data_IF_957633086876
#
_entry.id   IF_957633086876
#
_cell.length_a   1.000
_cell.length_b   1.000
_cell.length_c   1.000
_cell.angle_alpha   90.00
_cell.angle_beta   90.00
_cell.angle_gamma   90.00
#
_symmetry.space_group_name_H-M   'P 1'
#
loop_
_entity.id
_entity.type
_entity.pdbx_description
1 polymer ?
#
# COMPACT_ATOMS: atom_id res chain seq x y z
N UNK A 1 -36.53 35.53 -90.32
CA UNK A 1 -36.10 35.93 -89.05
C UNK A 1 -36.59 35.38 -87.65
N UNK A 2 -35.87 33.52 -87.62
CA UNK A 2 -36.19 32.99 -86.45
C UNK A 2 -35.43 32.16 -85.36
N UNK A 3 -34.37 32.58 -85.99
CA UNK A 3 -33.12 32.10 -85.03
C UNK A 3 -33.09 32.68 -83.82
N UNK A 4 -33.13 34.52 -83.31
CA UNK A 4 -32.78 34.87 -82.10
C UNK A 4 -33.54 35.46 -81.68
N UNK A 5 -35.05 34.75 -81.47
CA UNK A 5 -35.82 34.20 -80.26
C UNK A 5 -35.74 32.83 -78.87
N UNK A 6 -35.02 31.75 -80.01
CA UNK A 6 -34.72 30.42 -79.42
C UNK A 6 -33.57 30.94 -78.19
N UNK A 7 -32.08 31.93 -79.03
CA UNK A 7 -31.56 32.46 -78.61
C UNK A 7 -31.39 32.67 -77.06
N UNK A 8 -32.58 33.94 -77.26
CA UNK A 8 -33.28 34.56 -76.42
C UNK A 8 -33.90 33.73 -74.93
N UNK A 9 -34.44 33.00 -75.74
CA UNK A 9 -34.92 31.75 -74.52
C UNK A 9 -34.32 31.34 -73.97
N UNK A 10 -33.22 30.54 -74.54
CA UNK A 10 -31.84 29.91 -74.13
C UNK A 10 -31.28 30.11 -73.23
N UNK A 11 -30.79 31.58 -73.36
CA UNK A 11 -30.37 32.69 -72.46
C UNK A 11 -31.09 32.68 -70.84
N UNK A 12 -32.47 33.32 -70.90
CA UNK A 12 -33.46 33.14 -70.18
C UNK A 12 -33.17 32.32 -69.41
N UNK A 13 -33.49 30.32 -69.87
CA UNK A 13 -33.25 29.62 -68.96
C UNK A 13 -32.06 29.28 -68.52
N UNK A 14 -31.15 29.48 -68.93
CA UNK A 14 -29.84 29.44 -68.30
C UNK A 14 -29.69 30.33 -67.14
N UNK A 15 -29.94 31.72 -67.75
CA UNK A 15 -29.69 32.67 -66.22
C UNK A 15 -30.96 32.05 -64.93
N UNK A 16 -32.06 31.62 -65.18
CA UNK A 16 -33.33 30.86 -64.16
C UNK A 16 -32.51 29.76 -63.54
N UNK A 17 -31.80 28.83 -64.37
CA UNK A 17 -31.29 27.78 -64.09
C UNK A 17 -30.24 27.91 -63.14
N UNK A 18 -29.32 28.80 -63.74
CA UNK A 18 -28.20 29.97 -62.78
C UNK A 18 -28.64 30.26 -61.48
N UNK A 19 -29.91 31.00 -61.05
CA UNK A 19 -30.83 31.50 -60.13
C UNK A 19 -30.97 30.47 -58.77
N UNK A 20 -31.44 29.80 -59.64
CA UNK A 20 -32.29 28.12 -59.24
C UNK A 20 -31.21 27.43 -58.33
N UNK A 21 -30.05 27.23 -59.43
CA UNK A 21 -28.40 26.49 -58.69
C UNK A 21 -28.16 27.42 -57.18
N UNK A 22 -28.05 28.78 -57.29
CA UNK A 22 -27.68 29.77 -56.46
C UNK A 22 -28.76 29.42 -55.16
N UNK A 23 -29.84 29.24 -55.35
CA UNK A 23 -31.10 29.38 -54.31
C UNK A 23 -31.03 27.72 -53.83
N UNK A 24 -30.88 26.68 -54.39
CA UNK A 24 -30.26 25.62 -54.21
C UNK A 24 -29.12 25.58 -53.22
N UNK A 25 -27.72 25.92 -53.58
CA UNK A 25 -26.82 26.15 -52.56
C UNK A 25 -27.21 26.92 -51.28
N UNK A 26 -27.78 28.03 -51.47
CA UNK A 26 -27.89 28.68 -50.39
C UNK A 26 -29.31 27.75 -49.51
N UNK A 27 -30.52 27.42 -49.90
CA UNK A 27 -30.95 26.55 -49.27
C UNK A 27 -30.43 24.98 -48.52
N UNK A 28 -29.28 24.53 -49.40
CA UNK A 28 -28.43 23.63 -48.95
C UNK A 28 -27.70 23.54 -47.54
N UNK A 29 -27.02 24.95 -47.48
CA UNK A 29 -26.39 25.46 -46.81
C UNK A 29 -26.45 25.35 -45.10
N UNK A 30 -28.08 24.85 -45.01
CA UNK A 30 -28.97 24.81 -43.68
C UNK A 30 -28.47 25.92 -42.74
N UNK A 31 -29.83 26.23 -41.83
CA UNK A 31 -29.20 27.02 -40.79
C UNK A 31 -28.55 26.58 -39.63
N UNK A 32 -27.35 27.50 -39.47
CA UNK A 32 -26.57 27.27 -38.35
C UNK A 32 -27.17 27.00 -37.42
N UNK A 33 -27.54 25.69 -36.89
CA UNK A 33 -27.58 25.84 -35.95
C UNK A 33 -26.58 26.25 -35.22
N UNK A 34 -27.19 27.44 -34.00
CA UNK A 34 -26.74 27.91 -33.01
C UNK A 34 -25.35 26.81 -32.02
N UNK A 35 -24.24 27.01 -32.97
CA UNK A 35 -23.22 25.83 -32.17
C UNK A 35 -22.23 26.59 -31.78
N UNK A 36 -21.90 26.35 -30.43
CA UNK A 36 -20.88 26.70 -29.49
C UNK A 36 -19.31 25.78 -29.57
N UNK A 37 -18.46 26.39 -29.57
CA UNK A 37 -17.43 25.42 -29.20
C UNK A 37 -16.75 25.55 -27.87
N UNK A 38 -16.11 24.20 -27.58
CA UNK A 38 -15.39 23.87 -26.48
C UNK A 38 -14.16 22.80 -26.62
N UNK A 39 -13.43 23.18 -25.76
CA UNK A 39 -11.95 22.64 -25.58
C UNK A 39 -12.08 21.19 -24.53
N UNK A 40 -12.32 20.38 -25.83
CA UNK A 40 -11.73 19.02 -25.01
C UNK A 40 -10.23 19.03 -24.55
N UNK A 41 -9.34 18.62 -23.32
CA UNK A 41 -8.59 18.54 -23.00
C UNK A 41 -7.91 17.15 -22.61
N UNK A 42 -7.30 16.51 -23.13
CA UNK A 42 -6.68 15.17 -22.67
C UNK A 42 -5.17 14.69 -22.73
N UNK A 43 -4.33 13.80 -22.08
CA UNK A 43 -2.90 13.49 -22.15
C UNK A 43 -3.32 12.30 -22.42
N UNK A 44 -4.40 11.49 -22.49
CA UNK A 44 -4.39 9.99 -23.48
C UNK A 44 -3.87 9.83 -24.57
N UNK A 45 -4.06 8.64 -24.97
CA UNK A 45 -4.20 8.57 -26.57
C UNK A 45 -5.42 8.68 -27.31
N UNK A 46 -6.20 9.62 -28.18
CA UNK A 46 -6.90 9.70 -29.08
C UNK A 46 -7.47 8.93 -30.22
N UNK A 47 -6.58 7.84 -30.21
CA UNK A 47 -6.39 6.79 -31.28
C UNK A 47 -7.85 6.69 -31.95
N UNK A 48 -8.36 6.80 -33.33
CA UNK A 48 -9.23 7.10 -33.83
C UNK A 48 -10.53 8.20 -34.14
N UNK A 49 -9.64 8.96 -33.58
CA UNK A 49 -10.56 9.97 -32.98
C UNK A 49 -9.67 11.11 -34.63
N UNK A 50 -10.63 11.58 -35.64
CA UNK A 50 -10.52 12.70 -36.50
C UNK A 50 -11.66 13.34 -36.53
N UNK A 51 -10.92 14.42 -37.05
CA UNK A 51 -11.78 15.61 -37.47
C UNK A 51 -13.35 15.23 -38.16
N UNK A 52 -14.28 16.47 -37.70
CA UNK A 52 -15.83 15.58 -38.16
C UNK A 52 -16.32 14.21 -37.83
N UNK A 53 -15.60 13.62 -36.22
CA UNK A 53 -15.74 12.76 -35.31
C UNK A 53 -16.61 13.48 -34.53
N UNK A 54 -17.96 12.58 -34.58
CA UNK A 54 -19.44 12.76 -33.58
C UNK A 54 -19.33 13.17 -32.34
N UNK A 55 -20.26 14.08 -31.66
CA UNK A 55 -19.87 14.47 -30.39
C UNK A 55 -21.22 13.75 -29.99
N UNK A 56 -21.38 12.89 -28.77
CA UNK A 56 -22.79 12.71 -28.28
C UNK A 56 -22.50 12.88 -26.94
N UNK A 57 -24.19 13.18 -26.37
CA UNK A 57 -24.49 13.64 -25.36
C UNK A 57 -25.41 12.55 -25.22
N UNK A 58 -25.13 11.85 -23.94
CA UNK A 58 -25.80 10.77 -23.20
C UNK A 58 -26.09 9.72 -24.95
N UNK A 59 -25.72 9.13 -25.68
CA UNK A 59 -25.87 8.67 -26.60
C UNK A 59 -26.09 9.24 -27.65
N UNK A 60 -26.84 10.74 -27.86
CA UNK A 60 -27.45 11.30 -28.81
C UNK A 60 -26.64 12.30 -29.68
N UNK A 61 -26.47 12.40 -30.79
CA UNK A 61 -25.43 13.23 -32.02
C UNK A 61 -25.71 14.35 -31.42
N UNK A 62 -24.94 15.66 -31.34
CA UNK A 62 -24.60 16.95 -30.23
C UNK A 62 -23.87 18.25 -30.61
N UNK A 63 -22.97 17.24 -31.46
CA UNK A 63 -22.12 18.10 -32.24
C UNK A 63 -21.13 17.06 -33.22
N UNK A 64 -20.13 17.57 -33.43
CA UNK A 64 -18.75 17.28 -34.24
C UNK A 64 -17.45 17.74 -33.59
N UNK A 65 -16.46 17.01 -33.99
CA UNK A 65 -15.03 17.44 -34.00
C UNK A 65 -14.82 18.40 -34.53
N UNK A 66 -14.51 19.75 -34.38
CA UNK A 66 -14.18 21.06 -35.13
C UNK A 66 -12.12 21.02 -35.45
N UNK A 67 -11.48 20.34 -34.13
CA UNK A 67 -10.30 20.52 -34.69
C UNK A 67 -9.69 19.88 -33.58
N UNK A 68 -8.57 18.75 -33.70
CA UNK A 68 -7.56 18.17 -33.13
C UNK A 68 -5.81 18.71 -33.20
N UNK A 69 -5.29 19.18 -32.09
CA UNK A 69 -4.10 19.77 -32.13
C UNK A 69 -3.45 19.59 -30.51
N UNK A 70 -2.16 19.72 -30.95
CA UNK A 70 -0.92 19.88 -29.30
C UNK A 70 -1.08 20.57 -28.52
N UNK A 71 -1.13 21.38 -27.37
CA UNK A 71 -1.06 22.12 -26.60
C UNK A 71 -0.16 22.93 -26.83
N UNK A 72 0.20 23.93 -27.15
CA UNK A 72 1.54 24.41 -27.42
C UNK A 72 2.50 25.35 -26.09
N UNK A 73 1.85 24.79 -24.85
CA UNK A 73 2.06 25.12 -23.47
C UNK A 73 2.28 23.94 -23.02
N UNK A 74 1.91 23.08 -23.52
CA UNK A 74 2.40 21.84 -23.08
C UNK A 74 1.75 20.08 -23.86
N UNK A 75 2.93 20.07 -24.41
CA UNK A 75 2.67 19.17 -26.13
C UNK A 75 2.21 17.58 -24.96
N UNK A 76 2.06 17.68 -23.70
CA UNK A 76 1.72 16.42 -23.15
C UNK A 76 0.05 16.14 -23.10
N UNK A 77 -0.27 17.75 -23.49
CA UNK A 77 -1.95 17.66 -23.69
C UNK A 77 -2.57 18.30 -25.09
N UNK A 78 -3.34 17.14 -25.79
CA UNK A 78 -3.93 17.63 -27.06
C UNK A 78 -5.25 18.08 -26.63
N UNK A 79 -5.43 19.17 -27.04
CA UNK A 79 -6.74 19.96 -26.98
C UNK A 79 -7.75 19.63 -28.27
N UNK A 80 -8.71 19.02 -28.34
CA UNK A 80 -9.72 19.18 -29.19
C UNK A 80 -10.85 19.67 -29.04
N UNK A 81 -11.12 20.44 -29.92
CA UNK A 81 -12.02 21.62 -30.12
C UNK A 81 -13.26 20.93 -31.09
N UNK A 82 -14.16 20.86 -30.28
CA UNK A 82 -15.55 20.79 -30.24
C UNK A 82 -16.54 22.02 -30.28
N UNK A 83 -17.51 21.05 -31.66
CA UNK A 83 -18.61 22.42 -31.74
C UNK A 83 -19.77 21.96 -31.27
N UNK A 84 -20.78 22.29 -30.35
CA UNK A 84 -21.96 22.00 -29.82
C UNK A 84 -22.70 22.59 -30.03
N UNK A 85 -24.21 21.71 -30.55
CA UNK A 85 -25.51 22.55 -30.21
C UNK A 85 -25.85 23.53 -29.17
N UNK A 86 -26.54 24.38 -29.44
CA UNK A 86 -26.69 25.43 -28.61
C UNK A 86 -28.01 24.42 -27.12
N UNK A 87 -28.52 23.75 -27.53
CA UNK A 87 -29.82 23.01 -26.96
C UNK A 87 -29.37 22.03 -25.88
N UNK A 88 -28.03 21.65 -26.08
CA UNK A 88 -27.11 20.91 -25.23
C UNK A 88 -26.84 21.54 -23.69
N UNK A 89 -27.60 20.92 -22.59
CA UNK A 89 -27.21 21.45 -21.37
C UNK A 89 -26.34 21.09 -20.28
N UNK A 90 -25.10 21.58 -20.75
CA UNK A 90 -23.63 21.15 -20.36
C UNK A 90 -23.38 21.67 -19.35
N UNK A 91 -22.85 21.12 -18.07
CA UNK A 91 -22.27 21.80 -17.03
C UNK A 91 -20.99 21.61 -16.50
N UNK A 92 -20.72 22.39 -15.76
CA UNK A 92 -19.17 22.34 -14.91
C UNK A 92 -18.93 20.85 -14.50
N UNK A 93 -19.59 20.51 -14.21
CA UNK A 93 -19.68 18.89 -13.90
C UNK A 93 -19.60 17.91 -14.93
N UNK A 94 -19.62 18.26 -16.77
CA UNK A 94 -19.46 17.51 -17.81
C UNK A 94 -18.27 17.03 -17.57
N UNK A 95 -18.15 15.91 -18.49
CA UNK A 95 -16.52 15.26 -18.78
C UNK A 95 -16.97 14.69 -20.09
N UNK A 96 -15.73 14.63 -20.57
CA UNK A 96 -15.89 14.22 -22.27
C UNK A 96 -15.13 12.27 -22.18
N UNK A 97 -15.34 12.08 -22.69
CA UNK A 97 -14.96 10.21 -22.66
C UNK A 97 -15.03 9.99 -24.04
N UNK A 98 -13.96 8.93 -24.67
CA UNK A 98 -13.30 8.60 -25.81
C UNK A 98 -14.61 7.23 -25.97
N UNK A 99 -14.98 7.05 -27.23
CA UNK A 99 -15.53 5.85 -27.31
C UNK A 99 -15.70 5.48 -28.76
N UNK A 100 -15.47 4.28 -28.79
CA UNK A 100 -15.42 3.56 -30.60
C UNK A 100 -16.47 2.88 -30.77
N UNK A 101 -16.85 2.76 -31.87
CA UNK A 101 -18.10 2.77 -32.86
C UNK A 101 -17.57 1.32 -33.40
N UNK A 102 -18.27 0.20 -32.83
CA UNK A 102 -18.07 -1.03 -33.72
C UNK A 102 -16.88 -1.70 -33.84
N UNK A 103 -16.26 -2.79 -35.06
CA UNK A 103 -15.17 -3.21 -34.74
C UNK A 103 -14.02 -2.17 -35.16
N UNK A 104 -14.58 -1.45 -36.21
CA UNK A 104 -13.72 -0.61 -37.39
C UNK A 104 -12.72 0.55 -35.98
N UNK A 105 -12.68 0.71 -34.90
CA UNK A 105 -12.26 1.51 -34.13
C UNK A 105 -12.51 3.22 -34.33
N UNK A 106 -13.46 3.11 -35.06
CA UNK A 106 -13.97 4.60 -35.43
C UNK A 106 -14.26 5.43 -33.95
N UNK A 107 -13.37 6.37 -33.71
CA UNK A 107 -13.59 6.97 -32.02
C UNK A 107 -14.85 8.32 -32.20
N UNK A 108 -15.30 8.02 -31.29
CA UNK A 108 -16.49 9.08 -31.08
C UNK A 108 -16.59 9.98 -29.90
N UNK A 109 -16.26 11.14 -29.33
CA UNK A 109 -16.66 11.98 -28.20
C UNK A 109 -18.03 11.58 -27.36
N UNK A 110 -17.98 11.27 -26.21
CA UNK A 110 -18.90 11.18 -25.23
C UNK A 110 -19.03 11.98 -24.48
N UNK A 111 -19.78 13.03 -24.34
CA UNK A 111 -19.97 13.86 -23.12
C UNK A 111 -20.97 13.37 -22.13
N UNK A 112 -20.55 13.19 -20.83
CA UNK A 112 -21.28 12.57 -19.89
C UNK A 112 -21.30 13.79 -19.19
N UNK A 113 -22.80 13.79 -18.27
CA UNK A 113 -22.29 15.07 -16.87
C UNK A 113 -22.06 13.90 -15.07
N UNK A 114 -21.52 14.20 -14.50
CA UNK A 114 -20.81 13.74 -13.55
C UNK A 114 -21.81 13.64 -12.17
N UNK A 115 -22.71 14.99 -12.01
CA UNK A 115 -23.73 15.55 -11.39
C UNK A 115 -22.58 16.32 -10.00
N UNK A 116 -21.20 16.32 -9.93
CA UNK A 116 -20.33 17.06 -9.38
C UNK A 116 -20.80 18.58 -9.53
N UNK A 117 -21.57 19.51 -10.27
CA UNK A 117 -21.23 20.53 -10.32
C UNK A 117 -22.45 20.33 -11.35
N UNK A 118 -23.60 21.77 -10.94
CA UNK A 118 -24.56 21.64 -11.85
C UNK A 118 -24.66 22.87 -12.25
N UNK A 119 -23.53 23.61 -12.33
CA UNK A 119 -23.58 24.92 -12.71
C UNK A 119 -23.36 24.68 -14.03
N UNK A 120 -24.04 25.80 -15.26
CA UNK A 120 -24.28 25.77 -16.48
C UNK A 120 -22.74 26.05 -17.20
N UNK A 121 -22.49 25.74 -17.80
CA UNK A 121 -20.82 26.40 -18.40
C UNK A 121 -21.60 26.99 -19.31
N UNK A 122 -20.81 27.84 -19.33
CA UNK A 122 -20.96 29.40 -20.22
C UNK A 122 -20.62 29.04 -21.57
N UNK A 123 -21.14 29.00 -22.79
CA UNK A 123 -19.96 28.78 -23.70
C UNK A 123 -19.09 30.69 -24.09
N UNK A 124 -17.95 30.54 -24.53
CA UNK A 124 -17.60 31.89 -24.73
C UNK A 124 -16.80 31.68 -26.32
N UNK A 125 -16.66 32.31 -27.20
CA UNK A 125 -16.73 32.21 -28.54
C UNK A 125 -14.66 32.22 -28.62
N UNK A 126 -14.59 33.32 -27.20
CA UNK A 126 -13.43 33.98 -27.58
C UNK A 126 -12.10 33.31 -27.10
N UNK A 127 -12.59 32.70 -25.77
CA UNK A 127 -12.21 31.31 -25.09
C UNK A 127 -12.97 30.44 -25.03
N UNK A 128 -12.96 29.32 -25.21
CA UNK A 128 -13.92 28.36 -25.43
C UNK A 128 -13.45 27.45 -23.95
N UNK A 129 -14.63 27.49 -23.01
CA UNK A 129 -14.38 26.61 -21.75
C UNK A 129 -13.72 25.23 -21.95
N UNK A 130 -13.44 24.98 -21.06
CA UNK A 130 -12.21 23.36 -21.20
C UNK A 130 -13.18 22.99 -20.05
N UNK A 131 -13.11 21.58 -21.25
CA UNK A 131 -13.71 20.03 -20.73
C UNK A 131 -12.79 19.24 -20.30
N UNK A 132 -12.84 18.32 -19.30
CA UNK A 132 -11.68 17.47 -19.33
C UNK A 132 -11.97 16.31 -19.44
N UNK A 133 -11.17 15.57 -20.32
CA UNK A 133 -11.53 13.67 -20.81
C UNK A 133 -10.47 12.89 -19.84
N UNK A 134 -11.97 11.96 -18.96
CA UNK A 134 -11.93 10.81 -18.90
C UNK A 134 -11.44 9.69 -19.26
N UNK A 135 -10.49 8.71 -18.81
CA UNK A 135 -10.29 7.38 -19.51
C UNK A 135 -10.93 6.77 -20.17
N UNK A 136 -11.03 5.78 -21.15
CA UNK A 136 -12.25 4.93 -21.75
C UNK A 136 -11.92 4.08 -21.17
N UNK A 137 -13.00 2.50 -20.43
CA UNK A 137 -13.02 1.95 -19.58
C UNK A 137 -12.30 0.64 -20.26
N UNK A 138 -11.97 0.78 -21.81
CA UNK A 138 -11.41 0.01 -22.32
C UNK A 138 -9.54 -0.02 -21.90
N UNK A 139 -9.60 0.97 -22.11
CA UNK A 139 -7.90 1.90 -21.89
C UNK A 139 -7.43 1.42 -20.20
N UNK A 140 -9.00 1.66 -19.39
CA UNK A 140 -8.04 1.49 -18.08
C UNK A 140 -8.21 0.14 -17.45
N UNK A 141 -9.02 -0.88 -18.72
CA UNK A 141 -8.89 -2.75 -18.29
C UNK A 141 -7.55 -2.92 -19.04
N UNK A 142 -6.95 -2.36 -19.89
CA UNK A 142 -6.03 -2.76 -20.61
C UNK A 142 -4.62 -2.20 -19.99
N UNK A 143 -4.40 -0.87 -19.25
CA UNK A 143 -3.27 -0.12 -18.95
C UNK A 143 -3.56 -1.20 -16.73
N UNK A 144 -4.88 -0.52 -16.32
CA UNK A 144 -4.59 -1.77 -15.21
C UNK A 144 -4.74 -3.39 -15.33
N UNK A 145 -5.19 -3.94 -16.39
CA UNK A 145 -4.51 -4.80 -16.40
C UNK A 145 -3.25 -5.39 -17.09
N UNK A 146 -2.68 -4.70 -17.54
CA UNK A 146 -1.25 -5.11 -17.48
C UNK A 146 -0.28 -4.58 -16.68
N UNK A 147 -0.55 -3.86 -15.86
CA UNK A 147 0.28 -3.53 -14.72
C UNK A 147 -0.20 -4.88 -14.09
N UNK A 148 -1.48 -4.63 -13.67
CA UNK A 148 -1.76 -6.23 -12.32
C UNK A 148 -0.91 -7.33 -12.75
N UNK A 149 -0.83 -7.89 -14.44
CA UNK A 149 0.07 -8.91 -14.93
C UNK A 149 1.43 -8.98 -14.45
N UNK A 150 2.01 -7.89 -14.89
CA UNK A 150 3.29 -6.97 -14.44
C UNK A 150 3.73 -7.20 -12.56
N UNK A 151 2.58 -7.21 -11.75
CA UNK A 151 2.46 -7.25 -10.07
C UNK A 151 2.77 -9.40 -9.98
N UNK A 152 1.68 -9.67 -10.73
CA UNK A 152 1.11 -11.14 -10.10
C UNK A 152 2.67 -11.88 -10.72
N UNK A 153 3.52 -11.35 -12.05
CA UNK A 153 4.54 -12.09 -11.98
C UNK A 153 5.71 -11.59 -11.33
N UNK A 154 5.91 -10.18 -10.75
CA UNK A 154 6.88 -10.11 -9.08
C UNK A 154 6.64 -10.87 -7.98
N UNK A 155 5.32 -10.95 -8.10
CA UNK A 155 5.09 -11.94 -6.75
C UNK A 155 5.34 -13.32 -7.36
N UNK A 156 4.94 -13.67 -8.22
CA UNK A 156 5.42 -15.21 -8.47
C UNK A 156 6.91 -15.54 -8.69
N UNK A 157 7.82 -14.24 -9.01
CA UNK A 157 9.20 -14.46 -9.15
C UNK A 157 9.61 -14.47 -7.78
N UNK A 158 8.93 -13.54 -7.06
CA UNK A 158 9.47 -13.73 -5.58
C UNK A 158 9.13 -14.75 -4.78
N UNK A 159 7.91 -15.49 -4.98
CA UNK A 159 7.77 -16.52 -4.48
C UNK A 159 8.46 -17.70 -4.92
N UNK A 160 9.17 -18.01 -6.13
CA UNK A 160 9.70 -18.47 -6.65
C UNK A 160 11.20 -18.52 -6.34
N UNK A 161 12.01 -17.20 -5.83
CA UNK A 161 12.88 -17.28 -4.90
C UNK A 161 12.89 -17.53 -3.04
N UNK A 162 11.30 -17.59 -3.18
CA UNK A 162 11.40 -17.83 -1.71
C UNK A 162 11.32 -19.96 -1.78
N UNK A 163 10.99 -20.12 -2.77
CA UNK A 163 10.98 -21.81 -2.68
C UNK A 163 12.44 -21.89 -3.13
N UNK A 164 13.49 -21.50 -3.35
CA UNK A 164 14.77 -21.74 -4.27
C UNK A 164 15.78 -22.68 -3.63
N UNK A 165 16.62 -23.22 -3.84
CA UNK A 165 17.27 -24.21 -3.22
C UNK A 165 18.56 -23.53 -2.18
N UNK A 166 18.52 -22.53 -2.34
CA UNK A 166 19.11 -21.62 -1.17
C UNK A 166 18.42 -21.43 0.02
N UNK A 167 16.98 -21.07 -0.48
CA UNK A 167 15.73 -20.89 0.75
C UNK A 167 15.64 -22.03 1.39
N UNK A 168 15.61 -23.30 0.71
CA UNK A 168 15.05 -24.64 1.02
C UNK A 168 16.62 -25.19 2.16
N UNK A 169 17.48 -24.98 1.51
CA UNK A 169 19.34 -25.18 2.49
C UNK A 169 19.12 -24.47 3.87
N UNK A 170 18.71 -23.46 4.16
CA UNK A 170 18.51 -22.48 5.18
C UNK A 170 17.33 -23.04 6.42
N UNK A 171 15.96 -23.12 5.62
CA UNK A 171 15.43 -23.99 6.62
C UNK A 171 15.53 -24.93 7.02
N UNK A 172 16.39 -26.03 5.96
CA UNK A 172 16.63 -26.97 6.45
C UNK A 172 17.92 -26.75 7.61
N UNK A 173 18.40 -26.43 7.58
CA UNK A 173 19.34 -25.67 8.72
C UNK A 173 19.30 -25.27 9.78
N UNK A 174 18.20 -24.54 9.56
CA UNK A 174 17.13 -24.14 10.86
C UNK A 174 16.94 -25.12 11.95
N UNK A 175 16.19 -25.78 10.85
CA UNK A 175 15.05 -27.14 11.54
C UNK A 175 16.12 -28.03 11.86
N UNK A 176 17.28 -28.40 11.93
CA UNK A 176 18.47 -29.51 11.93
C UNK A 176 19.19 -28.65 13.77
N UNK A 177 18.97 -27.21 13.50
CA UNK A 177 19.67 -26.79 15.01
C UNK A 177 18.33 -26.49 15.76
N UNK A 178 17.31 -26.35 15.29
CA UNK A 178 16.18 -26.97 16.48
C UNK A 178 15.86 -28.14 16.94
N UNK A 179 16.13 -29.09 16.27
CA UNK A 179 16.34 -30.60 16.64
C UNK A 179 17.13 -30.94 17.58
N UNK A 180 18.40 -30.10 17.31
CA UNK A 180 19.95 -30.13 18.46
C UNK A 180 19.36 -29.73 19.61
N UNK A 181 19.03 -28.42 19.32
CA UNK A 181 18.67 -27.84 20.54
C UNK A 181 17.22 -27.69 21.68
N UNK A 182 16.37 -28.40 20.99
CA UNK A 182 15.27 -29.55 21.69
C UNK A 182 15.53 -30.66 21.97
N UNK A 183 16.80 -31.59 21.09
CA UNK A 183 17.64 -32.88 22.40
C UNK A 183 18.03 -32.40 22.96
N UNK A 184 18.83 -31.60 23.29
CA UNK A 184 19.58 -31.09 24.48
C UNK A 184 19.12 -30.42 25.65
N UNK A 185 17.43 -30.12 25.51
CA UNK A 185 16.51 -29.27 26.41
C UNK A 185 16.30 -30.07 27.46
N UNK A 186 16.15 -31.22 27.01
CA UNK A 186 15.46 -32.78 28.06
C UNK A 186 16.50 -32.98 29.22
N UNK A 187 17.77 -32.93 28.93
CA UNK A 187 19.10 -33.51 29.97
C UNK A 187 19.55 -32.14 30.57
N UNK A 188 19.41 -31.03 29.91
CA UNK A 188 19.10 -29.89 30.83
C UNK A 188 17.42 -29.85 32.11
N UNK A 189 16.68 -30.11 31.46
CA UNK A 189 15.45 -30.10 32.38
C UNK A 189 15.78 -31.20 33.25
N UNK A 190 16.13 -32.39 32.66
CA UNK A 190 16.54 -33.55 33.59
C UNK A 190 17.54 -33.08 34.94
N UNK A 191 18.58 -32.65 34.58
CA UNK A 191 19.34 -31.66 35.61
C UNK A 191 19.09 -30.80 36.12
N UNK A 192 18.37 -30.29 35.97
CA UNK A 192 17.02 -29.01 36.52
C UNK A 192 16.58 -29.64 37.51
N UNK A 193 15.96 -30.49 37.98
CA UNK A 193 15.27 -31.56 38.69
C UNK A 193 16.03 -32.28 39.55
N UNK A 194 17.22 -32.88 38.93
CA UNK A 194 18.56 -33.50 40.16
C UNK A 194 18.86 -32.17 41.17
N UNK A 195 19.04 -31.15 40.11
CA UNK A 195 19.66 -30.12 41.24
C UNK A 195 18.66 -29.75 42.30
N UNK A 196 17.44 -29.39 41.72
CA UNK A 196 15.94 -29.15 42.65
C UNK A 196 15.69 -30.12 43.69
N UNK A 197 16.28 -31.25 43.41
CA UNK A 197 15.69 -32.39 44.18
C UNK A 197 17.23 -32.22 45.63
N UNK A 198 18.50 -32.01 45.33
CA UNK A 198 19.56 -31.72 45.96
C UNK A 198 18.87 -30.68 46.83
N UNK A 199 18.58 -29.55 46.37
CA UNK A 199 18.18 -28.17 46.76
C UNK A 199 17.22 -28.57 47.99
N UNK A 200 16.70 -28.94 47.97
CA UNK A 200 15.07 -29.89 48.71
C UNK A 200 15.83 -30.79 49.84
N UNK A 201 16.39 -31.71 49.59
CA UNK A 201 17.47 -32.69 50.43
C UNK A 201 18.52 -31.32 51.65
N UNK A 202 18.97 -30.56 50.90
CA UNK A 202 19.43 -29.69 51.79
C UNK A 202 18.94 -28.87 52.87
N UNK A 203 17.43 -28.57 52.04
CA UNK A 203 16.51 -27.36 52.94
C UNK A 203 15.55 -28.85 53.98
N UNK A 204 16.08 -29.75 54.13
CA UNK A 204 15.33 -31.28 54.41
C UNK A 204 15.64 -30.58 56.03
N UNK A 205 14.31 -30.69 57.00
CA UNK A 205 14.24 -30.21 58.74
C UNK A 205 15.29 -29.88 59.60
N UNK A 206 16.55 -30.98 59.10
CA UNK A 206 17.97 -31.11 60.02
C UNK A 206 18.79 -29.70 59.79
N UNK A 207 18.93 -29.62 58.74
CA UNK A 207 19.76 -28.56 57.81
C UNK A 207 19.51 -27.32 58.32
N UNK A 208 18.01 -26.67 58.24
CA UNK A 208 17.48 -25.64 58.40
C UNK A 208 17.67 -24.95 59.96
N UNK A 209 18.18 -25.61 60.86
CA UNK A 209 18.52 -25.22 62.47
C UNK A 209 20.01 -24.45 61.91
N UNK A 210 20.69 -25.13 61.29
CA UNK A 210 22.22 -24.37 60.90
C UNK A 210 21.96 -23.40 59.49
N UNK A 211 21.19 -23.25 58.77
CA UNK A 211 20.60 -22.39 57.66
C UNK A 211 20.03 -20.66 58.24
N UNK A 212 19.08 -21.26 59.14
CA UNK A 212 18.33 -20.17 60.56
C UNK A 212 19.59 -19.17 60.47
N UNK A 213 20.92 -19.31 61.09
CA UNK A 213 21.90 -18.57 61.32
C UNK A 213 22.51 -18.00 59.77
N UNK A 214 22.22 -18.32 58.80
CA UNK A 214 22.33 -17.51 57.35
C UNK A 214 20.72 -16.71 57.00
N UNK A 215 19.48 -16.57 57.43
CA UNK A 215 18.55 -16.81 57.04
C UNK A 215 18.41 -15.33 57.07
N UNK A 216 19.41 -14.11 56.59
CA UNK A 216 19.59 -12.68 56.16
C UNK A 216 18.83 -12.53 55.35
N UNK A 217 19.70 -13.84 54.46
CA UNK A 217 19.52 -13.64 52.92
C UNK A 217 18.89 -14.55 52.01
N UNK A 218 18.24 -15.34 52.46
CA UNK A 218 17.32 -15.75 52.28
C UNK A 218 15.92 -15.31 51.31
N UNK A 219 15.69 -14.47 52.22
CA UNK A 219 14.20 -13.48 51.68
C UNK A 219 14.46 -13.22 50.70
N UNK A 220 15.33 -12.51 49.95
CA UNK A 220 15.27 -11.59 48.55
C UNK A 220 15.45 -12.61 47.57
N UNK A 221 16.12 -13.70 48.12
CA UNK A 221 16.11 -14.50 47.21
C UNK A 221 14.40 -15.21 46.44
N UNK A 222 14.34 -15.59 47.44
CA UNK A 222 12.55 -16.11 47.24
C UNK A 222 11.62 -15.17 46.93
N UNK A 223 11.68 -13.27 47.07
CA UNK A 223 11.03 -12.67 46.70
C UNK A 223 11.54 -12.63 44.84
N UNK A 224 12.60 -12.40 44.32
CA UNK A 224 12.82 -12.50 43.42
C UNK A 224 12.87 -13.37 42.26
N UNK A 225 12.43 -15.03 43.00
CA UNK A 225 12.21 -16.21 42.09
C UNK A 225 10.21 -15.87 42.01
N UNK A 226 10.14 -15.06 42.63
CA UNK A 226 8.40 -14.86 42.81
C UNK A 226 7.88 -14.09 41.59
N UNK A 227 9.03 -12.34 41.86
CA UNK A 227 9.05 -11.99 40.59
C UNK A 227 8.75 -12.75 38.92
N UNK A 228 10.11 -13.80 38.82
CA UNK A 228 10.02 -14.62 37.66
C UNK A 228 9.25 -15.43 37.29
N UNK A 229 8.68 -15.75 38.54
CA UNK A 229 7.58 -16.63 38.25
C UNK A 229 6.08 -16.16 37.49
N UNK A 230 5.84 -14.59 38.01
CA UNK A 230 4.93 -13.73 37.69
C UNK A 230 4.83 -13.37 36.27
N UNK A 231 6.28 -12.95 36.04
CA UNK A 231 6.82 -12.51 34.67
C UNK A 231 6.77 -13.63 33.80
N UNK A 232 7.23 -15.12 33.87
CA UNK A 232 7.22 -15.93 33.59
C UNK A 232 5.37 -16.04 33.24
N UNK A 233 4.42 -16.21 34.00
CA UNK A 233 2.99 -16.27 33.59
C UNK A 233 2.56 -15.45 32.70
N UNK A 234 2.88 -14.58 32.84
CA UNK A 234 2.63 -12.79 31.89
C UNK A 234 3.08 -13.19 30.23
N UNK A 235 4.41 -13.84 30.21
CA UNK A 235 4.66 -14.11 28.70
C UNK A 235 4.18 -15.20 28.41
N UNK A 236 3.59 -16.40 29.24
CA UNK A 236 2.32 -17.30 28.43
C UNK A 236 1.48 -17.03 28.31
N UNK A 237 0.84 -16.17 28.82
CA UNK A 237 -0.35 -15.40 28.66
C UNK A 237 -0.18 -14.61 27.59
N UNK A 238 0.83 -13.54 27.43
CA UNK A 238 0.88 -13.04 25.79
C UNK A 238 1.19 -13.50 24.90
N UNK A 239 1.54 -14.92 24.93
CA UNK A 239 1.77 -16.21 23.65
C UNK A 239 0.38 -16.60 23.50
N UNK A 240 0.18 -17.25 24.49
CA UNK A 240 -1.49 -17.77 24.12
C UNK A 240 -2.43 -16.63 23.40
N UNK A 241 -2.75 -15.94 24.22
CA UNK A 241 -3.31 -14.39 23.17
C UNK A 241 -2.67 -14.34 21.76
N UNK A 242 -1.41 -14.23 21.14
CA UNK A 242 -0.44 -13.89 20.16
C UNK A 242 -0.91 -15.11 18.71
N UNK A 243 -1.14 -16.37 19.38
CA UNK A 243 -1.67 -17.60 19.22
C UNK A 243 -2.88 -17.69 18.87
N UNK A 244 -3.89 -17.39 19.58
CA UNK A 244 -5.17 -17.23 19.48
C UNK A 244 -5.83 -16.16 18.28
N UNK A 245 -5.09 -15.32 18.68
CA UNK A 245 -5.63 -14.35 17.70
C UNK A 245 -5.19 -13.62 16.31
N UNK A 246 -3.81 -15.42 15.79
CA UNK A 246 -3.24 -15.45 14.80
C UNK A 246 -4.33 -15.70 13.24
N UNK A 247 -5.69 -15.21 13.79
CA UNK A 247 -7.04 -15.26 12.62
C UNK A 247 -7.61 -14.00 12.34
N UNK A 248 -7.38 -13.13 13.30
CA UNK A 248 -8.07 -11.94 12.79
C UNK A 248 -6.44 -10.74 12.52
N UNK A 249 -5.64 -10.41 12.37
CA UNK A 249 -4.62 -10.03 11.94
C UNK A 249 -3.16 -10.14 11.57
N UNK A 250 -2.89 -10.57 10.32
CA UNK A 250 -1.65 -11.50 10.07
C UNK A 250 -0.69 -10.51 10.49
N UNK A 251 0.85 -11.11 10.16
CA UNK A 251 1.84 -11.36 10.25
C UNK A 251 2.67 -9.85 11.18
N UNK A 252 2.20 -8.47 10.17
CA UNK A 252 2.41 -7.26 10.69
C UNK A 252 2.52 -7.04 12.17
N UNK A 253 1.29 -7.30 12.73
CA UNK A 253 1.45 -7.33 14.43
C UNK A 253 2.24 -8.41 15.48
N UNK A 254 3.10 -9.80 14.59
CA UNK A 254 3.96 -10.29 15.65
C UNK A 254 5.37 -9.46 15.75
N UNK A 255 5.77 -8.56 14.52
CA UNK A 255 6.98 -8.20 14.50
C UNK A 255 7.58 -8.09 16.13
N UNK A 256 6.79 -6.72 16.35
CA UNK A 256 7.05 -5.59 17.12
C UNK A 256 7.39 -6.30 18.62
N UNK A 257 6.06 -7.18 18.67
CA UNK A 257 6.08 -8.05 20.27
C UNK A 257 7.08 -9.47 19.95
N UNK A 258 7.80 -9.66 19.62
CA UNK A 258 8.82 -10.66 19.26
C UNK A 258 9.86 -10.15 19.78
N UNK A 259 10.27 -8.84 18.71
CA UNK A 259 11.52 -8.26 19.58
C UNK A 259 11.23 -7.59 21.15
N UNK A 260 10.41 -7.35 21.86
CA UNK A 260 10.07 -7.16 22.88
C UNK A 260 10.28 -8.08 23.84
N UNK A 261 10.00 -9.22 23.37
CA UNK A 261 10.27 -10.73 24.17
C UNK A 261 11.94 -11.04 24.18
N UNK A 262 11.96 -10.90 22.53
CA UNK A 262 13.97 -11.00 22.45
C UNK A 262 14.48 -10.43 23.35
N UNK A 263 13.90 -9.04 23.66
CA UNK A 263 14.74 -8.04 24.45
C UNK A 263 14.73 -8.27 26.06
N UNK A 264 13.86 -9.00 26.55
CA UNK A 264 13.28 -9.01 27.90
C UNK A 264 14.06 -10.48 28.29
N UNK A 265 14.01 -11.33 27.53
CA UNK A 265 14.54 -12.38 27.21
C UNK A 265 16.20 -12.38 27.39
N UNK A 266 16.83 -11.62 26.61
CA UNK A 266 18.06 -11.06 26.66
C UNK A 266 18.94 -10.58 28.02
N UNK A 267 17.66 -9.47 28.63
CA UNK A 267 17.66 -8.97 29.83
C UNK A 267 17.89 -9.91 30.92
N UNK A 268 16.43 -10.72 30.80
CA UNK A 268 16.69 -11.99 31.80
C UNK A 268 17.37 -13.16 31.72
N UNK A 269 18.04 -13.33 30.76
CA UNK A 269 19.65 -14.30 30.41
C UNK A 269 20.49 -13.67 31.22
N UNK A 270 21.16 -12.52 30.64
CA UNK A 270 22.04 -12.12 31.43
C UNK A 270 21.93 -11.26 33.01
N UNK A 271 20.84 -11.46 33.32
CA UNK A 271 20.70 -11.62 34.97
C UNK A 271 20.94 -12.90 35.83
N UNK A 272 20.32 -13.69 34.67
CA UNK A 272 20.85 -15.43 35.31
C UNK A 272 22.10 -15.99 35.05
N UNK A 273 22.55 -15.62 33.99
CA UNK A 273 24.04 -15.29 34.12
C UNK A 273 24.92 -14.60 35.29
N UNK A 274 24.60 -13.66 36.01
CA UNK A 274 25.13 -12.88 36.69
C UNK A 274 25.00 -13.45 38.18
N UNK A 275 23.93 -14.42 38.36
CA UNK A 275 23.50 -15.36 39.17
C UNK A 275 24.16 -16.32 39.62
N UNK A 276 24.55 -16.86 38.27
CA UNK A 276 25.20 -18.19 37.96
C UNK A 276 26.57 -18.06 38.01
N UNK A 277 26.57 -16.77 38.04
CA UNK A 277 28.54 -16.49 37.92
C UNK A 277 29.31 -16.35 39.10
N UNK A 278 28.00 -15.55 39.84
CA UNK A 278 28.72 -15.62 41.72
C UNK A 278 28.48 -16.97 42.33
N UNK A 279 27.30 -17.79 41.65
CA UNK A 279 27.58 -18.94 42.16
C UNK A 279 28.19 -19.66 41.71
N UNK A 280 29.30 -19.72 40.81
CA UNK A 280 30.64 -20.53 39.81
C UNK A 280 31.87 -19.42 41.01
N UNK A 281 31.57 -18.47 40.99
CA UNK A 281 32.93 -17.91 41.54
C UNK A 281 33.05 -17.74 42.79
N UNK A 282 31.72 -18.10 43.52
CA UNK A 282 31.69 -18.02 45.36
C UNK A 282 30.69 -18.94 45.74
N UNK A 283 31.12 -20.05 45.68
CA UNK A 283 30.44 -21.27 45.79
C UNK A 283 30.09 -21.35 47.44
N UNK A 284 30.60 -20.94 48.47
CA UNK A 284 30.56 -20.56 49.84
C UNK A 284 29.76 -19.55 50.64
N UNK A 285 29.95 -18.73 49.67
CA UNK A 285 28.91 -17.68 49.62
C UNK A 285 27.22 -17.58 50.04
N UNK A 286 26.76 -18.79 49.69
CA UNK A 286 25.42 -19.80 50.17
C UNK A 286 25.14 -20.18 51.06
N UNK A 287 26.27 -20.48 51.57
CA UNK A 287 26.13 -20.92 53.27
C UNK A 287 26.38 -20.26 54.22
N UNK A 288 27.65 -19.40 53.95
CA UNK A 288 28.80 -17.93 55.13
C UNK A 288 27.96 -17.01 54.77
N UNK A 289 26.89 -16.62 53.85
CA UNK A 289 26.62 -15.30 53.52
C UNK A 289 28.08 -14.53 52.34
N UNK A 290 27.53 -13.66 51.52
CA UNK A 290 29.02 -13.17 50.73
C UNK A 290 29.96 -12.23 52.16
N UNK A 291 30.77 -12.48 51.72
CA UNK A 291 32.15 -11.67 52.78
C UNK A 291 31.67 -9.91 52.70
N UNK A 292 31.41 -9.83 53.64
CA UNK A 292 31.35 -8.01 53.66
C UNK A 292 32.57 -7.75 52.71
N UNK A 293 32.33 -6.47 52.01
CA UNK A 293 33.13 -6.03 50.77
C UNK A 293 34.16 -5.24 51.53
N UNK A 294 35.65 -5.09 51.76
CA UNK A 294 36.44 -4.51 52.31
C UNK A 294 36.18 -2.92 52.24
N UNK A 295 36.13 -2.35 53.71
CA UNK A 295 35.70 -1.02 53.84
C UNK A 295 36.37 -0.17 52.74
N UNK A 296 35.86 0.73 52.16
CA UNK A 296 36.53 1.46 51.22
C UNK A 296 37.45 2.87 51.83
N UNK A 297 38.16 3.37 50.95
CA UNK A 297 38.99 4.42 51.53
C UNK A 297 37.80 5.81 52.35
N UNK A 298 37.57 5.98 53.51
CA UNK A 298 36.50 6.48 54.76
C UNK A 298 35.61 5.71 55.09
N UNK A 299 35.30 4.63 55.29
CA UNK A 299 34.45 3.60 55.68
C UNK A 299 34.84 3.05 57.24
N UNK A 300 34.33 3.27 58.30
CA UNK A 300 34.90 2.81 59.60
C UNK A 300 34.87 1.20 59.27
N UNK A 301 36.99 1.20 59.75
CA UNK A 301 37.32 -0.45 59.67
C UNK A 301 38.27 -0.52 58.10
N UNK A 302 38.20 0.61 57.58
CA UNK A 302 39.55 0.53 56.91
C UNK A 302 40.85 0.74 57.29
N UNK A 303 41.65 -0.37 56.75
CA UNK A 303 43.26 -0.16 57.62
C UNK A 303 43.87 -0.06 55.94
N UNK A 304 44.82 0.74 55.63
CA UNK A 304 45.60 0.97 54.43
C UNK A 304 46.73 -0.16 54.96
N UNK A 305 46.93 -0.36 55.53
CA UNK A 305 48.04 -1.62 56.20
C UNK A 305 47.89 -3.25 55.80
N UNK A 306 46.71 -3.36 55.79
CA UNK A 306 46.06 -4.76 55.37
C UNK A 306 46.49 -5.46 54.14
N UNK A 307 47.16 -5.12 53.18
CA UNK A 307 47.70 -6.03 51.71
C UNK A 307 49.33 -5.39 51.90
N UNK A 308 49.94 -6.17 52.63
CA UNK A 308 51.42 -6.61 52.48
C UNK A 308 51.49 -8.37 52.50
#
# INVERSE_FOLDING_TARGET
MENKSYAFAAGLFALLLGVAALLAIYWLNGSKDSEHDYIVVTKQNIGGLNPQAQVRYRGIRVGKVSDIRLDPEDYSNILVTISVNDDVPLTKGTVAKLNYQGVTGLAHILLLETGKDNEALVPNNEQPPRIAMIPSMLEELTETGMATLAEARQMMASANAMLDAESRAHLKATLANLETVSGNMKPVLDNLNMTLSQVNKLLDDRNIRNLAQAAGEVQPLLADTRILIGKMQVATDKLDIAIGDASAGGTSALMPRLNELATDFSLTSRQLSRVLRVLEDTPQGLVFGAPAPAPGPGEPGFNPDAEK
#
